data_IF_057281764260
#
_entry.id   IF_057281764260
#
_cell.length_a   1.000
_cell.length_b   1.000
_cell.length_c   1.000
_cell.angle_alpha   90.00
_cell.angle_beta   90.00
_cell.angle_gamma   90.00
#
_symmetry.space_group_name_H-M   'P 1'
#
loop_
_entity.id
_entity.type
_entity.pdbx_description
1 polymer ?
#
# COMPACT_ATOMS: atom_id res chain seq x y z
N UNK A 1 -22.69 19.67 -9.19
CA UNK A 1 -21.35 19.20 -8.74
C UNK A 1 -20.50 20.07 -8.89
N UNK A 2 -20.57 21.21 -8.01
CA UNK A 2 -18.85 21.87 -7.75
C UNK A 2 -18.03 21.23 -7.10
N UNK A 3 -17.07 21.37 -7.23
CA UNK A 3 -15.59 21.14 -6.17
C UNK A 3 -16.08 21.32 -4.90
N UNK A 4 -16.62 22.10 -4.70
CA UNK A 4 -17.10 22.19 -3.38
C UNK A 4 -17.89 21.18 -3.05
N UNK A 5 -18.75 20.88 -3.92
CA UNK A 5 -20.04 19.66 -3.28
C UNK A 5 -19.31 18.42 -3.33
N UNK A 6 -18.34 18.25 -3.60
CA UNK A 6 -17.36 16.75 -3.82
C UNK A 6 -16.29 17.13 -2.48
N UNK A 7 -16.23 18.03 -2.08
CA UNK A 7 -15.26 17.85 -1.11
C UNK A 7 -16.02 17.66 0.24
N UNK A 8 -17.47 17.93 0.35
CA UNK A 8 -18.26 17.93 1.24
C UNK A 8 -19.10 16.64 1.46
N UNK A 9 -18.69 15.61 0.09
CA UNK A 9 -19.26 14.45 0.19
C UNK A 9 -19.35 13.85 1.56
N UNK A 10 -20.14 12.70 2.22
CA UNK A 10 -19.74 11.95 3.24
C UNK A 10 -19.08 10.68 2.35
N UNK A 11 -17.60 10.29 3.46
CA UNK A 11 -16.75 9.66 3.06
C UNK A 11 -17.46 8.24 2.76
N UNK A 12 -18.66 7.49 2.95
CA UNK A 12 -19.10 6.27 2.90
C UNK A 12 -19.88 6.37 1.89
N UNK A 13 -19.79 7.31 0.83
CA UNK A 13 -20.56 7.11 -0.80
C UNK A 13 -19.46 8.01 -1.60
N UNK A 14 -19.91 7.12 -2.61
CA UNK A 14 -19.03 7.42 -3.84
C UNK A 14 -20.08 7.80 -5.23
N UNK A 15 -19.41 8.44 -6.31
CA UNK A 15 -19.71 9.05 -7.68
C UNK A 15 -19.99 7.80 -8.21
N UNK A 16 -20.55 7.11 -9.23
CA UNK A 16 -20.35 5.84 -9.77
C UNK A 16 -20.56 6.34 -11.26
N UNK A 17 -19.90 6.22 -12.34
CA UNK A 17 -20.09 6.38 -13.52
C UNK A 17 -19.92 4.82 -14.58
N UNK A 18 -21.39 4.77 -14.91
CA UNK A 18 -21.60 3.92 -15.59
C UNK A 18 -21.60 3.74 -17.12
N UNK A 19 -21.44 3.07 -18.29
CA UNK A 19 -21.81 3.70 -19.62
C UNK A 19 -23.51 3.82 -19.91
N UNK A 20 -23.91 4.35 -20.35
CA UNK A 20 -25.44 4.52 -20.76
C UNK A 20 -26.02 5.35 -19.62
N UNK A 21 -25.73 5.44 -18.07
CA UNK A 21 -26.34 5.99 -17.12
C UNK A 21 -25.84 7.64 -17.01
N UNK A 22 -26.52 8.20 -15.70
CA UNK A 22 -25.72 9.39 -15.74
C UNK A 22 -25.54 8.92 -14.15
N UNK A 23 -24.14 9.68 -13.83
CA UNK A 23 -23.74 9.48 -12.49
C UNK A 23 -24.52 9.27 -11.74
N UNK A 24 -24.54 8.89 -10.99
CA UNK A 24 -25.25 8.69 -9.13
C UNK A 24 -24.27 8.31 -8.16
N UNK A 25 -25.29 8.39 -6.79
CA UNK A 25 -24.26 8.37 -5.35
C UNK A 25 -24.71 6.66 -5.38
N UNK A 26 -23.68 5.69 -5.17
CA UNK A 26 -23.49 4.53 -4.19
C UNK A 26 -22.73 4.57 -3.13
N UNK A 27 -23.19 3.41 -2.24
CA UNK A 27 -22.55 3.60 -1.02
C UNK A 27 -21.35 2.87 -1.03
N UNK A 28 -20.53 3.26 -0.35
CA UNK A 28 -19.10 2.62 -0.10
C UNK A 28 -19.55 1.13 -0.01
N UNK A 29 -18.30 0.19 -0.49
CA UNK A 29 -18.48 -1.13 -0.40
C UNK A 29 -18.04 -1.17 1.00
N UNK A 30 -18.59 -1.97 2.23
CA UNK A 30 -18.06 -2.17 3.52
C UNK A 30 -17.18 -3.29 3.26
N UNK A 31 -15.65 -2.84 3.76
CA UNK A 31 -14.36 -3.70 3.70
C UNK A 31 -14.59 -4.79 4.62
N UNK A 32 -15.23 -4.90 5.78
CA UNK A 32 -15.45 -5.85 6.94
C UNK A 32 -16.27 -6.77 6.66
N UNK A 33 -16.67 -7.06 5.32
CA UNK A 33 -17.40 -8.26 5.17
C UNK A 33 -16.91 -8.59 3.63
N UNK A 34 -15.77 -8.50 3.56
CA UNK A 34 -14.87 -9.17 2.25
C UNK A 34 -14.17 -10.61 3.08
N UNK A 35 -14.41 -11.68 2.17
CA UNK A 35 -13.83 -12.62 2.58
C UNK A 35 -12.13 -12.51 2.85
N UNK A 36 -11.50 -12.34 2.67
CA UNK A 36 -9.79 -11.73 3.18
C UNK A 36 -10.02 -10.06 3.97
N UNK A 37 -11.04 -9.97 4.66
CA UNK A 37 -10.57 -9.11 5.66
C UNK A 37 -9.74 -9.05 6.73
N UNK A 38 -9.82 -10.36 6.86
CA UNK A 38 -9.11 -10.92 8.19
C UNK A 38 -7.30 -10.66 8.42
N UNK A 39 -7.07 -10.26 6.60
CA UNK A 39 -5.45 -10.11 6.11
C UNK A 39 -5.36 -8.73 6.30
N UNK A 40 -5.95 -7.93 7.00
CA UNK A 40 -5.92 -6.17 6.83
C UNK A 40 -5.60 -5.84 8.00
N UNK A 41 -4.83 -5.28 8.02
CA UNK A 41 -3.98 -4.15 9.44
C UNK A 41 -5.12 -3.22 10.34
N UNK A 42 -6.57 -3.66 9.39
CA UNK A 42 -7.44 -2.83 9.96
C UNK A 42 -8.27 -4.11 11.25
N UNK A 43 -7.90 -5.05 10.81
CA UNK A 43 -8.51 -6.48 11.43
C UNK A 43 -7.42 -6.64 12.83
N UNK A 44 -6.35 -6.69 11.97
CA UNK A 44 -5.03 -7.29 13.35
C UNK A 44 -3.89 -6.37 13.02
N UNK A 45 -3.30 -5.47 13.81
CA UNK A 45 -2.23 -4.32 13.73
C UNK A 45 -0.90 -5.68 13.55
N UNK A 46 -1.19 -6.75 13.67
CA UNK A 46 0.03 -7.83 13.21
C UNK A 46 0.05 -7.53 12.03
N UNK A 47 -0.78 -7.84 11.09
CA UNK A 47 -0.42 -7.86 9.74
C UNK A 47 -0.31 -6.42 8.61
N UNK A 48 -0.12 -5.44 9.95
CA UNK A 48 0.39 -4.06 9.26
C UNK A 48 2.10 -4.55 8.50
N UNK A 49 1.96 -4.01 7.74
CA UNK A 49 3.16 -4.38 6.91
C UNK A 49 4.10 -2.87 7.24
N UNK A 50 5.48 -3.47 8.04
CA UNK A 50 6.61 -2.46 8.29
C UNK A 50 7.44 -2.77 7.19
N UNK A 51 7.47 -1.31 6.69
CA UNK A 51 8.56 -1.03 5.76
C UNK A 51 10.25 -1.13 6.04
N UNK A 52 10.15 -1.04 7.20
CA UNK A 52 11.74 -0.99 7.29
C UNK A 52 12.25 -2.16 8.62
N UNK A 53 11.06 -3.05 8.28
CA UNK A 53 11.96 -4.87 8.93
C UNK A 53 12.04 -5.11 7.32
N UNK A 54 11.13 -4.61 6.16
CA UNK A 54 10.83 -5.26 5.32
C UNK A 54 12.65 -5.01 4.41
N UNK A 55 12.76 -3.45 4.68
CA UNK A 55 13.77 -2.79 3.45
C UNK A 55 15.38 -3.68 4.35
N UNK A 56 14.83 -3.97 5.84
CA UNK A 56 16.49 -4.49 6.57
C UNK A 56 16.53 -5.75 6.39
N UNK A 57 15.22 -6.69 5.97
CA UNK A 57 15.54 -8.24 5.10
C UNK A 57 15.62 -8.13 3.67
N UNK A 58 15.71 -7.69 3.13
CA UNK A 58 15.64 -7.00 1.43
C UNK A 58 17.26 -8.00 1.16
N UNK A 59 18.09 -7.07 1.70
CA UNK A 59 19.41 -7.64 1.53
C UNK A 59 19.97 -8.70 2.42
N UNK A 60 19.50 -9.76 3.41
CA UNK A 60 20.07 -10.36 3.33
C UNK A 60 19.94 -11.77 2.61
N UNK A 61 20.87 -11.99 1.76
CA UNK A 61 21.54 -13.23 0.78
C UNK A 61 21.52 -14.24 2.43
N UNK A 62 20.62 -15.24 1.63
CA UNK A 62 20.99 -16.71 2.49
C UNK A 62 21.92 -17.61 1.91
N UNK A 63 23.24 -17.04 1.90
CA UNK A 63 24.32 -18.29 1.35
C UNK A 63 24.04 -19.86 2.21
N UNK A 64 23.80 -20.10 1.08
CA UNK A 64 24.02 -21.45 1.53
C UNK A 64 25.25 -22.52 0.98
N UNK A 65 26.01 -22.84 2.14
CA UNK A 65 27.48 -24.14 1.68
C UNK A 65 27.53 -24.07 0.21
N UNK A 66 27.07 -24.31 -0.81
CA UNK A 66 27.21 -24.14 -2.25
C UNK A 66 26.69 -23.24 -2.75
N UNK A 67 26.34 -22.44 -2.44
CA UNK A 67 26.14 -20.74 -2.85
C UNK A 67 27.61 -20.10 -3.22
N UNK A 68 28.04 -20.96 -4.55
CA UNK A 68 29.36 -19.40 -5.15
C UNK A 68 29.09 -18.29 -5.18
N UNK A 69 29.67 -17.35 -4.76
CA UNK A 69 29.41 -15.77 -4.64
C UNK A 69 30.38 -14.84 -5.72
N UNK A 70 29.99 -15.14 -6.79
CA UNK A 70 30.94 -14.34 -8.18
C UNK A 70 30.52 -12.67 -7.92
N UNK A 71 31.55 -12.20 -7.12
CA UNK A 71 31.57 -10.43 -6.94
C UNK A 71 30.76 -10.03 -6.17
N UNK A 72 31.19 -9.51 -5.63
CA UNK A 72 30.76 -8.77 -4.22
C UNK A 72 30.13 -7.25 -5.38
N UNK A 73 29.03 -6.80 -5.41
CA UNK A 73 28.12 -5.33 -5.44
C UNK A 73 28.20 -4.57 -4.65
N UNK A 74 29.42 -3.90 -4.41
CA UNK A 74 29.05 -2.38 -3.40
C UNK A 74 27.81 -1.71 -3.27
N UNK A 75 26.65 -1.56 -2.90
CA UNK A 75 25.22 -1.05 -2.90
C UNK A 75 26.05 0.17 -2.30
N UNK A 76 26.29 1.44 -3.19
CA UNK A 76 26.58 2.63 -2.42
C UNK A 76 25.89 3.53 -1.32
N UNK A 77 26.77 3.65 -0.44
CA UNK A 77 26.08 4.50 0.92
C UNK A 77 25.34 5.77 -0.15
N UNK A 78 24.16 5.54 0.21
CA UNK A 78 23.05 6.92 0.05
C UNK A 78 23.23 7.88 1.24
N UNK A 79 23.89 8.95 1.11
CA UNK A 79 23.78 9.66 2.41
C UNK A 79 22.61 10.59 2.44
N UNK A 80 22.07 10.68 3.17
CA UNK A 80 21.40 11.99 3.14
C UNK A 80 21.69 13.23 2.80
N UNK A 81 20.77 13.19 1.61
CA UNK A 81 21.62 15.10 1.24
C UNK A 81 20.64 16.14 1.94
N UNK A 82 21.69 16.90 2.17
CA UNK A 82 21.56 18.05 2.92
C UNK A 82 20.73 18.61 2.10
N UNK A 83 19.36 19.23 1.91
CA UNK A 83 18.86 20.14 1.31
C UNK A 83 18.88 21.45 2.17
N UNK A 84 19.44 22.39 1.39
CA UNK A 84 19.52 23.73 1.47
C UNK A 84 18.35 24.73 1.08
#
# INVERSE_FOLDING_TARGET
>A
MSQDEIAVMDGGKCIMQLRGVRPFFSDKFDITKHKRYKELSDYDKKNAFDMEQYVKHLHHLKVTEKTKVDEAFECGEISPDTTE
#
